data_IF_208973655836
#
_entry.id   IF_208973655836
#
_cell.length_a   1.000
_cell.length_b   1.000
_cell.length_c   1.000
_cell.angle_alpha   90.00
_cell.angle_beta   90.00
_cell.angle_gamma   90.00
#
_symmetry.space_group_name_H-M   'P 1'
#
loop_
_entity.id
_entity.type
_entity.pdbx_description
1 polymer ?
#
# COMPACT_ATOMS: atom_id res chain seq x y z
N UNK A 1 -2.87 19.72 -18.18
CA UNK A 1 -2.58 20.31 -17.04
C UNK A 1 -0.95 19.35 -16.39
N UNK A 2 -0.66 19.48 -15.47
CA UNK A 2 0.17 18.07 -14.38
C UNK A 2 -0.81 17.37 -14.01
N UNK A 3 -0.05 16.29 -14.21
CA UNK A 3 -0.73 14.72 -14.04
C UNK A 3 -1.71 14.51 -12.99
N UNK A 4 -1.28 15.45 -11.72
CA UNK A 4 -2.03 15.69 -10.34
C UNK A 4 -3.47 16.68 -10.41
N UNK A 5 -3.53 17.26 -11.32
CA UNK A 5 -4.05 18.52 -11.63
C UNK A 5 -5.48 17.67 -12.76
N UNK A 6 -4.86 16.72 -13.57
CA UNK A 6 -5.85 15.83 -14.14
C UNK A 6 -6.47 15.47 -13.23
N UNK A 7 -5.85 14.04 -12.22
CA UNK A 7 -6.62 13.19 -11.31
C UNK A 7 -7.70 13.98 -10.44
N UNK A 8 -7.32 15.44 -9.89
CA UNK A 8 -7.86 15.98 -8.78
C UNK A 8 -9.05 16.33 -9.59
N UNK A 9 -9.32 16.73 -11.15
CA UNK A 9 -10.52 16.59 -11.82
C UNK A 9 -11.19 15.48 -11.94
N UNK A 10 -10.86 14.03 -12.17
CA UNK A 10 -11.71 13.25 -11.99
C UNK A 10 -12.09 12.53 -10.92
N UNK A 11 -11.04 12.85 -9.49
CA UNK A 11 -11.39 12.45 -8.25
C UNK A 11 -12.58 13.48 -8.00
N UNK A 12 -12.92 14.93 -8.27
CA UNK A 12 -13.88 15.71 -8.42
C UNK A 12 -15.28 15.13 -9.10
N UNK A 13 -15.20 14.59 -9.89
CA UNK A 13 -16.12 13.95 -10.88
C UNK A 13 -16.52 12.64 -10.38
N UNK A 14 -15.70 11.41 -9.66
CA UNK A 14 -16.23 10.50 -9.31
C UNK A 14 -16.98 10.23 -8.01
N UNK A 15 -16.86 11.40 -7.34
CA UNK A 15 -17.14 11.95 -5.67
C UNK A 15 -18.71 11.70 -5.51
N UNK A 16 -19.37 10.65 -5.05
CA UNK A 16 -20.45 10.74 -4.92
C UNK A 16 -21.01 9.50 -5.65
N UNK A 17 -20.07 9.18 -6.95
CA UNK A 17 -20.35 7.84 -7.88
C UNK A 17 -19.95 6.42 -6.36
N UNK A 18 -20.60 5.48 -7.20
CA UNK A 18 -20.47 4.20 -6.94
C UNK A 18 -19.33 3.60 -7.97
N UNK A 19 -19.22 2.30 -7.90
CA UNK A 19 -17.87 2.02 -8.39
C UNK A 19 -18.45 1.25 -9.56
N UNK A 20 -19.59 0.40 -9.62
CA UNK A 20 -20.07 0.38 -10.70
C UNK A 20 -20.95 2.00 -11.72
N UNK A 21 -21.23 3.12 -11.03
CA UNK A 21 -21.49 4.49 -11.51
C UNK A 21 -19.84 5.32 -12.53
N UNK A 22 -19.10 4.35 -11.87
CA UNK A 22 -17.31 4.80 -12.54
C UNK A 22 -16.86 3.91 -13.61
N UNK A 23 -17.09 2.82 -13.45
CA UNK A 23 -17.25 1.87 -14.43
C UNK A 23 -18.18 2.34 -15.66
N UNK A 24 -19.14 2.65 -15.52
CA UNK A 24 -20.10 2.78 -16.76
C UNK A 24 -19.76 4.04 -17.14
N UNK A 25 -19.13 5.39 -16.29
CA UNK A 25 -19.03 6.60 -16.88
C UNK A 25 -17.44 6.12 -17.61
N UNK A 26 -16.56 5.46 -17.11
CA UNK A 26 -15.38 5.07 -18.06
C UNK A 26 -15.84 4.20 -19.35
N UNK A 27 -16.95 3.25 -19.38
CA UNK A 27 -17.22 2.79 -20.87
C UNK A 27 -17.74 3.56 -21.71
N UNK A 28 -18.70 4.66 -21.18
CA UNK A 28 -19.46 5.55 -21.69
C UNK A 28 -18.73 7.02 -22.24
N UNK A 29 -17.80 7.28 -21.52
CA UNK A 29 -17.15 8.99 -21.95
C UNK A 29 -15.47 8.90 -22.05
N UNK A 30 -15.22 7.31 -22.25
CA UNK A 30 -13.54 7.28 -22.90
C UNK A 30 -13.32 6.55 -23.68
N UNK A 31 -12.16 6.50 -24.66
CA UNK A 31 -12.05 5.75 -25.55
C UNK A 31 -11.88 4.37 -25.85
N UNK A 32 -12.61 3.25 -25.78
CA UNK A 32 -12.07 1.74 -26.08
C UNK A 32 -10.69 1.18 -26.50
N UNK A 33 -9.85 2.65 -27.31
CA UNK A 33 -8.70 2.14 -27.75
C UNK A 33 -7.41 2.45 -26.88
N UNK A 34 -7.58 3.55 -25.79
CA UNK A 34 -6.73 4.39 -24.83
C UNK A 34 -6.81 4.73 -24.15
N UNK A 35 -8.37 4.11 -23.45
CA UNK A 35 -8.59 4.51 -22.03
C UNK A 35 -8.91 5.73 -21.66
N UNK A 36 -8.72 7.45 -22.65
CA UNK A 36 -8.72 8.92 -22.85
C UNK A 36 -10.30 9.41 -22.99
N UNK A 37 -10.52 10.38 -22.02
CA UNK A 37 -12.33 10.61 -22.59
C UNK A 37 -12.41 11.19 -23.80
N UNK A 38 -13.46 10.95 -24.69
CA UNK A 38 -13.96 11.45 -25.89
C UNK A 38 -14.03 13.33 -25.96
N UNK A 39 -13.36 13.08 -27.03
CA UNK A 39 -12.98 14.98 -28.11
C UNK A 39 -13.65 15.23 -29.08
N UNK A 40 -14.20 15.93 -29.07
CA UNK A 40 -14.93 16.57 -30.57
C UNK A 40 -13.96 16.64 -31.54
N UNK A 41 -12.70 16.86 -31.38
CA UNK A 41 -11.47 16.37 -32.84
C UNK A 41 -11.08 14.96 -32.81
N UNK A 42 -11.58 13.85 -31.94
CA UNK A 42 -10.85 12.36 -32.18
C UNK A 42 -10.95 12.14 -33.41
N UNK A 43 -9.88 11.36 -34.13
CA UNK A 43 -9.36 11.02 -35.20
C UNK A 43 -9.90 9.83 -35.46
N UNK A 44 -10.10 8.79 -34.55
CA UNK A 44 -10.16 7.61 -34.55
C UNK A 44 -12.00 7.53 -34.96
N UNK A 45 -12.20 6.39 -35.72
CA UNK A 45 -13.71 6.30 -36.55
C UNK A 45 -14.71 5.49 -35.31
N UNK A 46 -13.99 4.61 -34.66
CA UNK A 46 -14.77 4.38 -33.32
C UNK A 46 -15.01 5.40 -32.43
N UNK A 47 -14.44 6.10 -31.83
CA UNK A 47 -14.50 7.32 -31.37
C UNK A 47 -15.36 8.50 -31.59
N UNK A 48 -15.13 8.74 -32.55
CA UNK A 48 -15.98 9.81 -33.53
C UNK A 48 -17.10 8.87 -33.08
N UNK A 49 -17.51 7.57 -33.75
CA UNK A 49 -19.48 7.42 -33.47
C UNK A 49 -19.52 7.41 -32.09
N UNK A 50 -18.71 6.72 -31.05
CA UNK A 50 -19.24 6.98 -29.60
C UNK A 50 -19.44 8.30 -29.42
N UNK A 51 -18.61 9.07 -29.44
CA UNK A 51 -19.07 10.50 -29.52
C UNK A 51 -20.02 11.57 -30.00
N UNK A 52 -20.58 11.04 -31.09
CA UNK A 52 -21.71 12.10 -31.66
C UNK A 52 -22.72 10.97 -31.23
N UNK A 53 -23.05 9.79 -30.93
CA UNK A 53 -24.27 9.01 -29.82
C UNK A 53 -24.61 9.69 -28.80
N UNK A 54 -23.74 10.62 -28.32
CA UNK A 54 -23.62 11.14 -27.16
C UNK A 54 -24.93 12.66 -27.14
N UNK A 55 -25.77 12.96 -25.96
CA UNK A 55 -26.45 14.20 -26.19
C UNK A 55 -25.31 15.24 -26.09
N UNK A 56 -26.41 16.55 -26.05
CA UNK A 56 -25.71 17.69 -26.39
C UNK A 56 -24.54 17.90 -24.73
N UNK A 57 -25.78 17.70 -24.05
CA UNK A 57 -25.48 17.93 -22.45
C UNK A 57 -24.43 16.94 -21.79
N UNK A 58 -23.86 15.78 -22.54
CA UNK A 58 -22.92 14.84 -22.34
C UNK A 58 -21.64 15.59 -22.79
N UNK A 59 -21.98 16.17 -24.19
CA UNK A 59 -20.46 16.78 -25.09
C UNK A 59 -20.22 17.80 -24.32
N UNK A 60 -21.41 19.17 -23.39
CA UNK A 60 -20.53 20.03 -22.88
C UNK A 60 -20.04 19.07 -21.81
N UNK A 61 -20.70 18.35 -20.44
CA UNK A 61 -19.61 17.89 -19.96
C UNK A 61 -18.12 17.34 -20.09
N UNK A 62 -18.30 16.46 -21.02
CA UNK A 62 -17.07 15.77 -21.55
C UNK A 62 -16.00 16.86 -22.21
N UNK A 63 -16.51 18.20 -22.77
CA UNK A 63 -15.66 19.54 -22.90
C UNK A 63 -15.12 20.31 -21.48
N UNK A 64 -16.05 20.06 -20.61
CA UNK A 64 -15.81 20.69 -19.02
C UNK A 64 -14.28 19.76 -18.48
N UNK A 65 -14.46 18.41 -18.75
CA UNK A 65 -13.23 17.16 -18.62
C UNK A 65 -12.04 17.78 -19.16
N UNK A 66 -12.62 17.94 -20.04
CA UNK A 66 -11.52 17.63 -21.32
C UNK A 66 -10.73 19.02 -21.36
N UNK A 67 -11.00 19.73 -20.89
CA UNK A 67 -10.63 21.09 -20.49
C UNK A 67 -9.31 21.31 -19.60
N UNK A 68 -9.79 20.32 -18.61
CA UNK A 68 -8.42 20.31 -17.87
C UNK A 68 -7.61 18.55 -17.25
N UNK A 69 -8.72 18.09 -17.85
CA UNK A 69 -8.50 16.17 -18.10
C UNK A 69 -8.12 15.70 -19.18
N UNK A 70 -6.97 15.29 -19.56
CA UNK A 70 -6.99 14.32 -20.86
C UNK A 70 -6.17 13.07 -20.71
N UNK A 71 -5.74 12.78 -19.55
CA UNK A 71 -5.18 11.31 -19.41
C UNK A 71 -5.92 10.10 -19.51
N UNK A 72 -5.48 9.12 -19.39
CA UNK A 72 -5.98 7.77 -20.25
C UNK A 72 -6.60 7.60 -18.24
N UNK A 73 -7.24 6.91 -17.94
CA UNK A 73 -7.97 6.04 -16.80
C UNK A 73 -7.27 4.51 -16.82
N UNK A 74 -7.29 3.88 -18.04
CA UNK A 74 -7.15 2.71 -18.32
C UNK A 74 -5.85 2.55 -19.59
N UNK A 75 -4.52 2.55 -19.39
CA UNK A 75 -3.74 2.09 -20.34
C UNK A 75 -2.53 1.48 -19.86
N UNK A 76 -1.40 1.39 -20.75
CA UNK A 76 -0.03 0.44 -20.35
C UNK A 76 0.89 0.80 -19.49
N UNK A 77 -0.03 2.57 -18.44
CA UNK A 77 0.33 3.41 -17.87
C UNK A 77 0.26 2.87 -16.55
N UNK A 78 -1.38 3.03 -16.64
CA UNK A 78 -2.08 2.48 -15.05
C UNK A 78 -3.21 1.91 -15.40
N UNK A 79 -3.81 1.02 -14.41
CA UNK A 79 -5.57 1.06 -14.47
C UNK A 79 -6.32 1.64 -13.37
N UNK A 80 -6.80 2.84 -13.36
CA UNK A 80 -6.90 3.22 -12.11
C UNK A 80 -8.22 3.05 -11.99
N UNK A 81 -9.28 2.49 -12.88
CA UNK A 81 -10.76 1.36 -12.19
C UNK A 81 -10.32 -0.09 -11.55
N UNK A 82 -9.04 -0.78 -11.94
CA UNK A 82 -8.97 -2.22 -11.19
C UNK A 82 -8.39 -1.43 -9.89
N UNK A 83 -7.87 -0.37 -9.87
CA UNK A 83 -7.44 0.53 -8.41
C UNK A 83 -8.74 1.11 -7.74
N UNK A 84 -9.34 1.44 -8.01
CA UNK A 84 -11.14 1.97 -7.36
C UNK A 84 -11.25 0.58 -6.70
N UNK A 85 -11.78 -0.46 -8.00
CA UNK A 85 -12.50 -1.24 -7.34
C UNK A 85 -11.66 -2.40 -6.57
N UNK A 86 -10.50 -2.54 -6.10
CA UNK A 86 -9.78 -3.20 -5.22
C UNK A 86 -9.84 -2.47 -4.05
N UNK A 87 -10.09 -0.89 -4.36
CA UNK A 87 -10.33 -0.32 -2.69
C UNK A 87 -11.57 -0.28 -1.97
N UNK A 88 -12.41 -0.01 -3.11
CA UNK A 88 -13.88 -0.98 -2.67
C UNK A 88 -13.81 -1.98 -1.76
N UNK A 89 -13.35 -3.02 -2.70
CA UNK A 89 -13.09 -4.69 -2.56
C UNK A 89 -12.44 -4.98 -0.91
N UNK A 90 -11.42 -4.29 -0.60
CA UNK A 90 -11.08 -4.67 0.26
C UNK A 90 -11.21 -3.39 1.47
N UNK A 91 -12.31 -2.43 1.43
CA UNK A 91 -12.28 -1.16 2.44
C UNK A 91 -12.81 -1.95 3.77
N UNK A 92 -12.58 -1.39 4.79
CA UNK A 92 -12.79 -1.47 6.21
C UNK A 92 -14.12 -0.77 6.42
N UNK A 93 -14.73 -1.39 7.46
CA UNK A 93 -15.93 -0.67 8.19
C UNK A 93 -15.34 0.70 8.70
N UNK A 94 -15.52 1.73 8.88
CA UNK A 94 -15.68 2.53 10.10
C UNK A 94 -16.36 2.69 11.10
N UNK A 95 -15.49 3.06 12.44
CA UNK A 95 -16.14 3.02 14.06
C UNK A 95 -15.72 4.23 14.33
N UNK A 96 -15.82 4.98 13.80
CA UNK A 96 -15.25 6.67 14.15
C UNK A 96 -17.23 7.35 13.81
N UNK A 97 -16.90 8.68 14.49
CA UNK A 97 -18.24 9.56 14.35
C UNK A 97 -17.68 10.47 12.97
N UNK A 98 -16.35 10.89 13.27
CA UNK A 98 -16.06 11.32 11.58
C UNK A 98 -15.03 12.07 11.56
N UNK A 99 -14.20 12.65 10.64
CA UNK A 99 -12.77 12.64 9.95
C UNK A 99 -13.06 14.70 9.61
N UNK A 100 -11.49 15.11 9.92
CA UNK A 100 -11.38 16.83 9.25
C UNK A 100 -10.09 16.22 8.48
N UNK A 101 -9.57 15.06 8.51
CA UNK A 101 -7.88 14.83 7.01
C UNK A 101 -8.15 13.59 7.06
N UNK A 102 -7.91 13.40 5.20
CA UNK A 102 -7.39 12.03 4.78
C UNK A 102 -5.96 12.54 4.36
N UNK A 103 -5.20 11.40 4.90
CA UNK A 103 -3.80 11.22 4.83
C UNK A 103 -2.74 10.13 4.03
N UNK A 104 -2.41 9.73 3.08
CA UNK A 104 -1.95 9.17 2.50
C UNK A 104 -0.44 9.15 2.49
N UNK A 105 0.07 7.95 2.97
CA UNK A 105 1.78 7.71 3.40
C UNK A 105 2.44 6.77 2.83
N UNK A 106 3.83 6.95 2.25
CA UNK A 106 4.16 6.25 1.26
C UNK A 106 5.77 5.90 1.96
N UNK A 107 5.96 4.79 2.29
CA UNK A 107 7.62 4.87 3.02
C UNK A 107 8.43 3.51 2.02
N UNK A 108 9.06 4.18 1.13
CA UNK A 108 10.10 3.05 0.66
C UNK A 108 11.66 2.71 1.21
N UNK A 109 11.84 1.53 1.08
CA UNK A 109 13.04 1.17 1.31
C UNK A 109 13.68 -0.09 0.51
N UNK A 110 14.82 -0.34 0.38
CA UNK A 110 15.61 -1.30 -0.29
C UNK A 110 15.97 -1.91 0.82
N UNK A 111 16.78 -3.25 0.83
CA UNK A 111 17.16 -4.51 1.65
C UNK A 111 17.94 -5.32 0.77
N UNK A 112 18.88 -5.22 1.37
CA UNK A 112 20.41 -6.26 1.21
C UNK A 112 20.16 -7.28 2.35
N UNK A 113 19.73 -8.11 1.81
CA UNK A 113 19.35 -10.00 2.38
C UNK A 113 20.55 -10.11 3.42
N UNK A 114 20.63 -10.81 4.84
CA UNK A 114 21.42 -11.43 5.78
C UNK A 114 21.86 -12.44 5.14
N UNK A 115 21.60 -13.09 4.04
CA UNK A 115 22.00 -14.03 3.22
C UNK A 115 22.13 -14.42 1.99
N UNK A 116 23.63 -15.02 1.54
CA UNK A 116 23.39 -15.32 -0.12
C UNK A 116 22.62 -16.70 -0.68
N UNK A 117 22.45 -17.08 -1.66
CA UNK A 117 22.62 -18.88 -2.24
C UNK A 117 23.23 -19.32 -2.02
N UNK A 118 23.62 -20.51 -2.18
CA UNK A 118 24.42 -21.60 -2.72
C UNK A 118 25.31 -21.31 -3.25
N UNK A 119 24.89 -20.59 -4.36
CA UNK A 119 26.35 -19.79 -5.33
C UNK A 119 26.75 -18.73 -4.95
N UNK A 120 26.62 -18.06 -3.93
CA UNK A 120 26.98 -17.01 -3.17
C UNK A 120 26.67 -15.66 -3.45
N UNK A 121 25.68 -15.30 -4.56
CA UNK A 121 24.55 -14.31 -4.79
C UNK A 121 23.64 -13.81 -3.56
N UNK A 122 23.86 -12.34 -3.52
CA UNK A 122 23.13 -11.74 -2.65
C UNK A 122 21.57 -12.17 -3.21
N UNK A 123 20.94 -12.02 -1.97
CA UNK A 123 19.60 -12.22 -1.80
C UNK A 123 19.19 -10.23 -2.17
N UNK A 124 17.95 -10.18 -2.82
CA UNK A 124 17.51 -8.13 -2.83
C UNK A 124 16.12 -8.15 -2.27
N UNK A 125 15.57 -7.13 -1.66
CA UNK A 125 14.13 -6.84 -1.42
C UNK A 125 14.01 -5.43 -1.94
N UNK A 126 13.04 -4.73 -2.34
CA UNK A 126 12.64 -3.22 -2.31
C UNK A 126 11.37 -3.58 -1.48
N UNK A 127 10.82 -2.77 -0.57
CA UNK A 127 9.41 -2.56 -0.18
C UNK A 127 9.14 -0.96 0.27
N UNK A 128 7.51 -1.36 0.36
CA UNK A 128 6.84 -0.12 0.31
C UNK A 128 5.62 -0.41 0.89
N UNK A 129 5.50 0.23 2.06
CA UNK A 129 5.20 0.95 3.04
C UNK A 129 3.68 1.25 2.58
N UNK A 130 2.08 1.32 2.57
CA UNK A 130 1.10 2.28 2.62
C UNK A 130 0.30 2.38 3.48
N UNK A 131 0.24 3.22 3.80
CA UNK A 131 -0.84 4.15 5.27
C UNK A 131 -1.62 5.09 4.63
N UNK A 132 -2.85 5.07 5.33
CA UNK A 132 -4.37 5.69 4.82
C UNK A 132 -4.92 6.29 5.99
N UNK A 133 -4.87 7.26 6.98
CA UNK A 133 -5.19 7.29 8.10
C UNK A 133 -6.25 8.57 7.50
N UNK A 134 -7.18 8.51 8.76
CA UNK A 134 -8.00 9.50 9.00
C UNK A 134 -7.83 9.99 9.97
N UNK A 135 -7.76 11.80 10.32
CA UNK A 135 -7.61 12.29 11.17
C UNK A 135 -9.06 13.34 11.76
N UNK A 136 -8.80 13.07 13.14
CA UNK A 136 -9.58 14.08 13.82
C UNK A 136 -9.41 15.26 13.71
N UNK A 137 -10.60 16.47 13.92
CA UNK A 137 -10.01 18.33 14.54
C UNK A 137 -8.76 18.36 15.05
N UNK A 138 -8.31 17.63 15.62
CA UNK A 138 -6.75 17.31 16.44
C UNK A 138 -5.64 16.97 15.86
N UNK A 139 -5.74 16.46 14.95
CA UNK A 139 -4.88 16.16 13.64
C UNK A 139 -4.24 14.37 14.56
N UNK A 140 -5.60 14.14 15.73
CA UNK A 140 -5.14 12.33 16.10
C UNK A 140 -5.63 11.61 14.99
N UNK A 141 -5.12 10.68 14.77
CA UNK A 141 -5.40 9.30 14.14
C UNK A 141 -6.75 8.77 14.85
N UNK A 142 -7.92 9.33 13.85
CA UNK A 142 -9.12 8.73 14.20
C UNK A 142 -9.32 7.20 13.36
N UNK A 143 -8.66 6.50 12.47
CA UNK A 143 -8.60 5.56 11.64
C UNK A 143 -7.13 5.19 11.18
N UNK A 144 -6.95 4.28 11.20
CA UNK A 144 -5.60 3.96 10.11
C UNK A 144 -5.87 2.89 9.56
N UNK A 145 -5.51 2.53 8.01
CA UNK A 145 -4.50 1.43 7.65
C UNK A 145 -3.36 1.40 6.81
N UNK A 146 -2.81 0.35 7.51
CA UNK A 146 -1.17 -0.03 6.58
C UNK A 146 -1.20 -1.16 5.83
N UNK A 147 -0.61 -1.57 4.75
CA UNK A 147 -0.12 -2.39 4.37
C UNK A 147 0.95 -2.22 3.93
N UNK A 148 1.85 -3.52 3.29
CA UNK A 148 3.19 -3.17 2.35
C UNK A 148 2.90 -4.31 1.38
N UNK A 149 3.68 -3.82 0.53
CA UNK A 149 4.30 -4.69 -0.53
C UNK A 149 5.92 -5.00 -0.40
N UNK A 150 6.33 -6.28 -0.58
CA UNK A 150 7.47 -6.62 -0.87
C UNK A 150 8.38 -7.59 -1.57
N UNK A 151 8.74 -7.35 -2.80
CA UNK A 151 9.22 -7.54 -3.79
C UNK A 151 10.86 -8.09 -3.62
N UNK A 152 11.06 -9.35 -4.38
CA UNK A 152 12.53 -9.88 -3.69
C UNK A 152 13.30 -10.64 -4.86
N UNK A 153 14.22 -11.05 -5.05
CA UNK A 153 15.09 -11.70 -5.68
C UNK A 153 14.41 -12.90 -5.96
N UNK A 154 14.47 -13.75 -7.20
CA UNK A 154 13.68 -15.30 -7.35
C UNK A 154 15.28 -16.48 -6.57
N UNK A 155 15.79 -16.31 -5.85
CA UNK A 155 16.64 -16.66 -4.78
C UNK A 155 16.37 -16.15 -3.70
N UNK A 156 15.43 -15.58 -3.32
CA UNK A 156 14.86 -16.00 -1.94
C UNK A 156 13.79 -16.81 -1.40
N UNK A 157 14.02 -17.44 -0.12
CA UNK A 157 13.50 -18.21 0.09
C UNK A 157 12.10 -18.12 1.06
N UNK A 158 11.13 -18.18 0.27
CA UNK A 158 9.72 -17.77 0.40
C UNK A 158 8.64 -18.56 -0.59
N UNK A 159 7.79 -19.44 -0.40
CA UNK A 159 6.70 -19.87 -1.68
C UNK A 159 5.87 -19.21 -1.95
N UNK A 160 5.22 -17.75 -1.09
CA UNK A 160 4.40 -16.56 -1.31
C UNK A 160 4.93 -15.03 -1.45
N UNK A 161 6.41 -15.57 -1.88
CA UNK A 161 7.14 -14.22 -2.22
C UNK A 161 7.17 -13.81 -3.07
N UNK A 162 6.36 -12.09 -3.54
CA UNK A 162 6.84 -11.62 -4.67
C UNK A 162 8.20 -11.55 -5.14
N UNK A 163 8.30 -12.03 -6.40
CA UNK A 163 10.13 -11.81 -6.80
C UNK A 163 9.81 -10.98 -8.53
N UNK A 164 11.03 -10.36 -8.48
CA UNK A 164 11.21 -9.56 -9.71
C UNK A 164 12.42 -10.12 -9.82
N UNK A 165 12.10 -11.20 -11.13
CA UNK A 165 13.49 -11.82 -12.02
C UNK A 165 14.30 -10.82 -12.61
N UNK A 166 13.62 -9.60 -13.07
CA UNK A 166 14.25 -8.59 -13.91
C UNK A 166 13.73 -8.90 -15.14
N UNK A 167 14.14 -7.41 -15.97
CA UNK A 167 14.00 -6.72 -17.18
C UNK A 167 13.74 -8.46 -18.49
N UNK A 168 13.26 -8.15 -19.81
CA UNK A 168 13.44 -9.63 -20.92
C UNK A 168 14.57 -8.98 -20.82
N UNK A 169 15.31 -10.80 -21.24
CA UNK A 169 16.28 -10.60 -21.72
C UNK A 169 17.64 -10.48 -20.48
N UNK A 170 17.62 -10.46 -19.06
CA UNK A 170 17.86 -10.56 -17.96
C UNK A 170 17.66 -12.26 -17.28
N UNK A 171 18.74 -12.89 -16.44
CA UNK A 171 18.71 -13.88 -15.53
C UNK A 171 18.74 -12.97 -13.91
N UNK A 172 18.16 -14.53 -13.20
CA UNK A 172 18.51 -14.50 -12.10
C UNK A 172 18.60 -15.66 -11.46
N UNK A 173 19.54 -16.58 -10.78
CA UNK A 173 19.40 -17.74 -10.04
C UNK A 173 17.52 -17.62 -9.11
N UNK A 174 17.03 -19.07 -9.38
CA UNK A 174 15.79 -19.33 -8.67
C UNK A 174 16.46 -20.55 -7.75
N UNK A 175 15.39 -20.28 -6.34
CA UNK A 175 14.78 -21.46 -5.73
C UNK A 175 14.06 -21.50 -5.57
N UNK A 176 13.30 -22.51 -6.60
CA UNK A 176 12.20 -22.90 -6.98
C UNK A 176 11.30 -23.92 -6.08
N UNK A 177 11.76 -24.57 -5.02
CA UNK A 177 11.45 -25.48 -4.18
C UNK A 177 11.59 -24.93 -2.76
N UNK A 178 12.25 -23.96 -2.46
CA UNK A 178 12.86 -23.15 -1.59
C UNK A 178 13.33 -23.77 -0.27
N UNK A 179 14.07 -24.44 -0.92
CA UNK A 179 14.84 -25.18 0.06
C UNK A 179 16.38 -24.58 0.48
N UNK A 180 16.64 -23.14 -0.29
CA UNK A 180 18.25 -22.69 -0.17
C UNK A 180 18.99 -23.08 -1.45
N UNK A 181 18.51 -24.01 -2.04
CA UNK A 181 19.66 -24.18 -3.23
C UNK A 181 19.02 -23.27 -4.76
N UNK A 182 20.39 -23.26 -5.39
CA UNK A 182 19.40 -22.84 -6.47
C UNK A 182 19.42 -24.06 -7.30
N UNK A 183 18.45 -24.31 -8.08
CA UNK A 183 17.79 -24.87 -9.44
C UNK A 183 17.61 -24.74 -10.68
N UNK A 184 18.29 -23.59 -10.57
CA UNK A 184 18.72 -23.22 -12.38
C UNK A 184 18.66 -21.60 -12.01
N UNK A 185 17.92 -20.85 -13.40
CA UNK A 185 18.53 -19.43 -13.92
C UNK A 185 17.14 -19.18 -14.51
N UNK A 186 16.56 -18.03 -14.17
CA UNK A 186 15.28 -17.35 -14.83
C UNK A 186 15.38 -16.99 -16.02
N UNK A 187 14.61 -17.21 -16.85
CA UNK A 187 13.95 -17.04 -18.10
C UNK A 187 13.68 -15.47 -18.30
N UNK A 188 14.05 -14.64 -18.06
CA UNK A 188 13.27 -13.62 -18.22
C UNK A 188 12.63 -13.18 -19.80
N UNK A 189 11.40 -13.87 -19.86
CA UNK A 189 10.55 -13.20 -21.16
C UNK A 189 9.56 -12.12 -20.69
N UNK A 190 9.17 -11.50 -22.05
CA UNK A 190 7.81 -10.52 -21.82
C UNK A 190 6.94 -11.01 -21.06
N UNK A 191 6.74 -12.14 -21.56
CA UNK A 191 5.42 -12.95 -20.60
C UNK A 191 5.57 -12.99 -19.37
N UNK A 192 6.70 -13.63 -18.75
CA UNK A 192 7.14 -13.65 -17.36
C UNK A 192 7.09 -12.24 -16.95
N UNK A 193 7.93 -11.20 -17.16
CA UNK A 193 7.73 -10.09 -16.87
C UNK A 193 6.24 -9.44 -16.44
N UNK A 194 5.42 -10.12 -17.03
CA UNK A 194 3.94 -9.54 -16.83
C UNK A 194 3.24 -10.09 -16.26
N UNK A 195 3.82 -11.46 -16.26
CA UNK A 195 2.63 -12.41 -14.81
C UNK A 195 3.25 -12.15 -13.79
N UNK A 196 4.69 -11.87 -13.38
CA UNK A 196 5.34 -11.20 -11.93
C UNK A 196 4.74 -10.43 -11.40
N UNK A 197 4.52 -9.34 -12.08
CA UNK A 197 3.84 -8.26 -11.60
C UNK A 197 2.69 -8.29 -11.53
N UNK A 198 1.60 -8.75 -12.24
CA UNK A 198 0.17 -8.82 -12.10
C UNK A 198 -0.14 -9.44 -11.08
N UNK A 199 1.20 -10.79 -10.43
CA UNK A 199 0.60 -11.59 -9.50
C UNK A 199 1.64 -11.12 -8.40
N UNK A 200 2.02 -9.89 -8.44
CA UNK A 200 2.47 -9.18 -6.92
C UNK A 200 1.32 -9.04 -5.81
N UNK A 201 1.18 -9.33 -4.66
CA UNK A 201 0.17 -8.94 -3.61
C UNK A 201 0.78 -8.47 -2.73
N UNK A 202 0.41 -7.25 -1.75
CA UNK A 202 0.82 -7.06 -0.38
C UNK A 202 0.76 -8.08 0.80
N UNK A 203 1.00 -7.59 1.88
CA UNK A 203 1.16 -8.40 2.58
C UNK A 203 -0.10 -9.06 3.58
N UNK A 204 -1.01 -7.56 3.54
CA UNK A 204 -2.71 -8.61 3.74
C UNK A 204 -3.24 -9.14 2.84
N UNK A 205 -3.16 -8.72 1.13
CA UNK A 205 -3.53 -9.76 0.00
C UNK A 205 -2.85 -11.20 0.39
N UNK A 206 -1.26 -11.27 1.05
CA UNK A 206 -1.36 -12.99 1.04
C UNK A 206 -1.97 -13.47 2.72
N UNK A 207 -2.72 -13.01 3.61
CA UNK A 207 -3.19 -13.37 4.36
C UNK A 207 -2.87 -13.90 5.43
N UNK A 208 -3.63 -15.26 5.61
CA UNK A 208 -2.55 -16.37 6.02
C UNK A 208 -1.69 -17.41 5.50
N UNK A 209 -1.70 -16.72 4.78
CA UNK A 209 -0.12 -17.40 3.60
C UNK A 209 1.03 -16.50 4.41
N UNK A 210 1.04 -15.11 4.86
CA UNK A 210 2.21 -14.72 5.49
C UNK A 210 2.49 -15.05 6.88
N UNK A 211 2.76 -15.83 7.58
CA UNK A 211 2.57 -16.70 8.99
C UNK A 211 4.25 -16.01 9.27
N UNK A 212 3.79 -15.40 10.75
CA UNK A 212 4.52 -14.94 11.67
C UNK A 212 5.13 -15.56 12.87
N UNK A 213 5.98 -15.48 13.72
CA UNK A 213 5.93 -15.79 14.79
C UNK A 213 4.81 -16.58 15.51
N UNK A 214 4.23 -15.23 16.12
CA UNK A 214 2.73 -15.24 16.24
C UNK A 214 1.75 -14.44 14.98
N UNK A 215 0.66 -16.02 14.92
CA UNK A 215 -0.41 -15.50 14.33
C UNK A 215 0.29 -15.28 12.59
N UNK A 216 0.04 -14.32 12.08
CA UNK A 216 -0.13 -13.97 10.57
C UNK A 216 0.23 -12.31 10.63
N UNK A 217 0.63 -11.84 9.58
CA UNK A 217 1.22 -10.32 9.38
C UNK A 217 0.21 -9.12 10.04
N UNK A 218 -1.06 -9.68 8.94
CA UNK A 218 -2.50 -8.96 9.04
C UNK A 218 -3.07 -8.17 10.69
N UNK A 219 -2.67 -9.73 10.97
CA UNK A 219 -3.73 -9.55 12.49
C UNK A 219 -2.81 -8.77 13.67
N UNK A 220 -1.01 -8.88 13.53
CA UNK A 220 -0.32 -7.93 14.24
C UNK A 220 -0.53 -6.61 13.35
N UNK A 221 -0.59 -6.45 12.57
CA UNK A 221 -0.84 -5.15 12.08
C UNK A 221 -2.08 -4.47 12.59
N UNK A 222 -3.09 -5.48 12.35
CA UNK A 222 -4.71 -4.39 13.44
C UNK A 222 -4.43 -4.23 14.92
N UNK A 223 -3.45 -5.06 15.36
CA UNK A 223 -3.60 -4.78 16.86
C UNK A 223 -2.49 -3.91 16.73
N UNK A 224 -1.34 -2.92 16.34
CA UNK A 224 -0.63 -1.76 16.18
C UNK A 224 -2.09 -0.89 15.59
N UNK A 225 -2.66 -1.16 14.41
CA UNK A 225 -3.33 -0.48 14.48
C UNK A 225 -4.46 0.39 15.38
N UNK A 226 -5.16 -0.51 16.00
CA UNK A 226 -5.92 -0.35 17.07
C UNK A 226 -5.18 0.34 18.34
N UNK A 227 -3.50 0.15 18.96
CA UNK A 227 -3.17 0.78 19.80
C UNK A 227 -2.85 2.73 19.32
N UNK A 228 -2.80 2.66 17.84
CA UNK A 228 -2.03 3.90 17.74
C UNK A 228 -3.64 4.96 17.34
N UNK A 229 -4.53 4.31 16.95
CA UNK A 229 -6.30 4.95 17.02
C UNK A 229 -6.17 5.81 18.39
N UNK A 230 -6.40 7.45 18.42
CA UNK A 230 -6.17 8.28 19.38
C UNK A 230 -5.23 8.90 19.64
N UNK A 231 -4.39 8.29 19.37
CA UNK A 231 -3.02 8.98 19.48
C UNK A 231 -2.88 10.39 18.20
N UNK A 232 -1.68 11.12 18.10
CA UNK A 232 -1.13 12.01 17.08
C UNK A 232 0.13 11.23 16.76
N UNK A 233 0.83 11.76 15.41
CA UNK A 233 1.40 10.70 14.70
C UNK A 233 2.87 11.01 16.04
N UNK A 234 2.91 12.07 16.40
CA UNK A 234 4.09 12.50 17.46
C UNK A 234 3.65 11.66 18.78
N UNK A 235 2.86 11.16 19.15
CA UNK A 235 2.55 10.25 20.34
C UNK A 235 2.90 8.69 19.54
N UNK A 236 2.59 8.53 18.32
CA UNK A 236 3.17 6.67 17.62
C UNK A 236 4.48 6.82 17.68
N UNK A 237 5.36 8.00 17.65
CA UNK A 237 7.00 7.64 17.44
C UNK A 237 7.66 7.96 19.28
N UNK A 238 6.94 8.95 19.69
CA UNK A 238 7.17 8.62 21.36
C UNK A 238 7.04 6.89 21.67
N UNK A 239 5.45 6.47 21.39
CA UNK A 239 5.32 5.55 21.69
C UNK A 239 6.52 4.47 21.02
N UNK A 240 6.98 3.98 19.99
CA UNK A 240 8.02 3.86 19.66
C UNK A 240 9.16 3.88 20.25
N UNK A 241 9.37 4.78 20.01
CA UNK A 241 10.97 5.52 20.64
C UNK A 241 10.75 4.65 22.46
N UNK A 242 10.16 4.91 23.10
CA UNK A 242 9.98 3.99 24.25
C UNK A 242 9.91 2.69 24.27
N UNK A 243 9.19 2.07 23.91
CA UNK A 243 8.58 0.68 24.38
C UNK A 243 9.23 -0.58 22.75
N UNK A 244 9.74 0.19 22.43
CA UNK A 244 10.51 -0.89 21.31
C UNK A 244 11.99 -0.83 21.13
N UNK A 245 12.62 -2.02 20.60
CA UNK A 245 14.29 -1.97 20.53
C UNK A 245 14.76 -1.03 19.63
N UNK A 246 15.93 -0.61 20.03
CA UNK A 246 17.19 0.71 19.34
C UNK A 246 17.25 -0.29 18.23
N UNK A 247 18.02 -1.83 18.35
CA UNK A 247 18.47 -2.71 17.47
C UNK A 247 17.47 -3.06 16.54
N UNK A 248 16.27 -3.17 16.60
CA UNK A 248 15.34 -3.95 15.53
C UNK A 248 13.79 -3.40 15.33
N UNK A 249 13.57 -2.74 16.41
CA UNK A 249 12.33 -1.54 15.87
C UNK A 249 10.87 -3.09 16.61
N UNK A 250 11.23 -4.31 17.08
CA UNK A 250 10.38 -5.12 18.15
C UNK A 250 9.95 -4.28 19.06
N UNK A 251 8.81 -4.57 19.74
CA UNK A 251 8.24 -4.33 21.00
C UNK A 251 9.16 -5.17 21.68
N UNK A 252 9.75 -4.36 22.85
CA UNK A 252 10.37 -4.69 24.50
C UNK A 252 9.77 -6.49 24.76
N UNK A 253 9.93 -6.84 25.56
CA UNK A 253 9.91 -8.33 26.30
C UNK A 253 10.77 -8.66 26.98
N UNK A 254 9.93 -8.96 28.26
CA UNK A 254 10.24 -9.36 29.30
C UNK A 254 11.44 -10.79 29.88
N UNK A 255 11.61 -11.27 28.39
CA UNK A 255 12.34 -12.13 28.20
C UNK A 255 13.90 -11.84 27.06
N UNK A 256 13.72 -10.47 26.99
CA UNK A 256 15.15 -10.18 25.90
C UNK A 256 16.36 -10.27 26.40
N UNK A 257 17.38 -10.49 25.71
CA UNK A 257 18.83 -11.10 25.83
C UNK A 257 19.76 -9.96 25.33
N UNK A 258 19.59 -9.00 25.03
CA UNK A 258 19.93 -7.94 24.64
C UNK A 258 20.84 -6.65 26.24
N UNK A 259 21.72 -6.39 26.04
CA UNK A 259 21.87 -5.61 27.40
C UNK A 259 21.12 -4.49 27.39
N UNK A 260 21.26 -3.69 25.94
CA UNK A 260 20.51 -2.51 25.77
C UNK A 260 18.85 -2.98 26.00
N UNK A 261 18.26 -3.49 25.45
CA UNK A 261 16.87 -4.02 24.85
C UNK A 261 16.22 -4.43 27.23
N UNK A 262 16.84 -5.04 27.80
CA UNK A 262 17.03 -5.27 28.98
C UNK A 262 16.43 -3.95 29.61
N UNK A 263 17.77 -3.42 30.08
CA UNK A 263 17.87 -2.18 30.96
C UNK A 263 16.70 -1.17 30.18
N UNK A 264 16.36 -1.17 29.00
CA UNK A 264 15.34 0.17 28.10
C UNK A 264 13.58 -0.72 28.86
N UNK A 265 13.49 -2.08 28.84
CA UNK A 265 12.88 -2.88 29.47
C UNK A 265 12.16 -2.60 30.89
N UNK A 266 13.53 -3.31 31.51
CA UNK A 266 13.43 -2.96 33.09
C UNK A 266 13.35 -0.95 33.73
N UNK A 267 13.36 0.12 33.31
CA UNK A 267 13.25 1.43 33.14
C UNK A 267 11.76 1.31 33.33
N UNK A 268 10.95 0.22 32.60
CA UNK A 268 9.53 0.96 32.21
C UNK A 268 8.61 0.68 33.65
N UNK A 269 8.01 1.36 34.45
CA UNK A 269 6.82 0.91 35.04
C UNK A 269 6.01 -0.39 34.56
N UNK A 270 5.11 -0.99 36.22
CA UNK A 270 4.42 -2.69 36.14
C UNK A 270 3.43 -2.17 34.97
N UNK A 271 2.88 -1.14 35.00
CA UNK A 271 1.49 -1.30 33.86
C UNK A 271 1.87 -0.59 32.80
N UNK A 272 3.20 -0.27 32.39
CA UNK A 272 3.85 -0.41 30.77
C UNK A 272 4.04 -1.99 30.50
N UNK A 273 4.58 -2.35 31.52
CA UNK A 273 5.15 -3.87 31.33
C UNK A 273 4.13 -4.93 30.85
N UNK A 274 2.64 -4.56 31.86
CA UNK A 274 1.46 -4.71 31.67
C UNK A 274 0.78 -5.08 30.20
N UNK A 275 0.77 -3.65 29.64
CA UNK A 275 0.81 -3.17 28.56
C UNK A 275 1.84 -3.91 27.08
N UNK A 276 2.83 -3.86 27.74
CA UNK A 276 3.63 -4.55 26.19
C UNK A 276 3.43 -6.06 26.50
N UNK A 277 2.79 -6.37 27.42
CA UNK A 277 2.52 -8.11 27.58
C UNK A 277 1.61 -8.04 26.54
N UNK A 278 0.40 -7.00 26.81
CA UNK A 278 -0.85 -7.56 25.74
C UNK A 278 -0.55 -7.48 24.48
N UNK A 279 0.18 -6.52 24.43
CA UNK A 279 0.98 -6.37 22.90
C UNK A 279 1.44 -7.09 22.36
N UNK A 280 2.45 -7.70 23.24
CA UNK A 280 3.50 -8.78 22.82
C UNK A 280 2.81 -10.54 22.45
N UNK A 281 1.56 -10.44 23.00
CA UNK A 281 0.71 -11.32 22.70
C UNK A 281 0.44 -11.46 21.85
N UNK A 282 0.15 -10.41 20.60
CA UNK A 282 -0.40 -10.34 19.66
C UNK A 282 0.66 -10.11 17.96
N UNK A 283 1.27 -8.97 18.86
CA UNK A 283 2.20 -8.43 17.58
C UNK A 283 3.94 -8.41 18.09
N UNK A 284 4.65 -8.61 17.30
CA UNK A 284 5.96 -9.15 17.52
C UNK A 284 6.50 -8.62 16.81
N UNK A 285 6.45 -8.36 15.47
CA UNK A 285 6.93 -8.14 14.09
C UNK A 285 7.27 -6.43 14.46
N UNK A 286 8.41 -6.18 13.67
CA UNK A 286 9.24 -4.53 13.90
C UNK A 286 8.39 -3.39 13.63
N UNK A 287 8.25 -2.34 13.88
CA UNK A 287 7.79 -1.44 12.84
C UNK A 287 8.56 -0.58 11.85
N UNK A 288 9.96 -0.75 11.96
CA UNK A 288 11.16 -0.27 11.79
C UNK A 288 11.97 -0.78 11.57
N UNK A 289 12.34 -1.54 10.83
CA UNK A 289 13.72 -2.22 9.77
C UNK A 289 13.95 -2.54 8.66
N UNK A 290 14.76 -2.74 8.40
CA UNK A 290 15.47 -3.44 6.65
C UNK A 290 13.88 -4.06 6.25
N UNK A 291 12.79 -4.49 6.80
CA UNK A 291 11.92 -4.93 5.74
C UNK A 291 11.01 -3.82 5.50
N UNK A 292 11.09 -2.50 6.36
CA UNK A 292 9.99 -1.65 6.25
C UNK A 292 10.08 -0.58 6.80
N UNK A 293 9.69 0.61 6.97
CA UNK A 293 9.72 1.62 7.56
C UNK A 293 8.28 2.42 7.63
N UNK A 294 7.46 1.71 9.05
CA UNK A 294 5.86 1.56 9.24
C UNK A 294 5.74 2.86 9.52
N UNK A 295 6.42 3.89 10.73
CA UNK A 295 6.66 4.73 10.87
C UNK A 295 6.64 6.32 10.02
N UNK A 296 8.32 6.02 9.46
CA UNK A 296 8.07 7.21 8.08
C UNK A 296 6.55 7.06 7.15
N UNK A 297 6.10 5.86 7.12
CA UNK A 297 4.78 6.11 6.22
C UNK A 297 3.42 6.67 7.00
N UNK A 298 3.88 6.07 8.59
CA UNK A 298 2.87 7.23 9.05
C UNK A 298 2.34 8.28 8.79
N UNK A 299 3.92 9.20 9.39
CA UNK A 299 4.26 10.74 9.40
C UNK A 299 4.03 11.46 8.10
N UNK A 300 4.05 10.81 6.80
CA UNK A 300 4.02 10.98 5.78
C UNK A 300 2.47 11.02 5.49
N UNK A 301 1.78 10.57 5.94
CA UNK A 301 0.61 10.37 6.07
C UNK A 301 -0.72 11.41 6.45
N UNK A 302 0.48 12.38 7.90
CA UNK A 302 -0.08 13.34 7.93
C UNK A 302 0.35 14.97 6.88
N UNK A 303 1.98 14.74 6.62
CA UNK A 303 2.55 15.69 5.78
C UNK A 303 1.81 15.64 4.72
N UNK A 304 0.94 14.85 4.16
CA UNK A 304 0.20 14.48 2.52
C UNK A 304 -1.34 15.07 3.01
N UNK A 305 -1.66 14.92 4.29
CA UNK A 305 -3.15 15.27 4.80
C UNK A 305 -3.81 16.25 4.14
N UNK A 306 -4.49 16.26 3.33
CA UNK A 306 -6.09 17.04 2.74
C UNK A 306 -7.18 17.30 3.67
N UNK A 307 -7.74 18.44 3.59
CA UNK A 307 -8.93 18.09 4.36
C UNK A 307 -10.52 17.37 3.63
N UNK A 308 -10.83 17.28 4.61
CA UNK A 308 -11.94 16.41 4.39
C UNK A 308 -13.29 17.11 5.37
N UNK A 309 -14.78 16.70 5.70
CA UNK A 309 -15.51 16.78 5.98
C UNK A 309 -16.56 15.98 6.29
N UNK A 310 -15.89 14.88 6.65
CA UNK A 310 -16.47 12.97 6.76
C UNK A 310 -17.11 13.09 8.28
N UNK A 311 -18.61 12.92 8.21
CA UNK A 311 -19.86 12.09 8.93
C UNK A 311 -19.98 11.50 8.95
N UNK A 312 -20.12 10.53 9.66
CA UNK A 312 -20.44 8.76 9.64
C UNK A 312 -21.78 9.24 10.14
N UNK A 313 -23.32 9.01 9.61
CA UNK A 313 -24.52 9.08 10.23
C UNK A 313 -24.51 7.80 10.73
N UNK A 314 -25.48 7.65 12.45
CA UNK A 314 -26.43 6.78 13.10
C UNK A 314 -26.98 6.20 12.33
#
# INVERSE_FOLDING_TARGET
GYWYQQMDKYESIFVGMSVDEVEEWFAKYCSDLNGRPLQANASKDEDIKKYEALSQEEKDMLADVTSSATMSLQDGHGDILKAIKKAYENRRPLTIEGAKGLGFGVANSGRVGPGKDDQEVQVYSFNDVFVTTLFDENDKIAALMIDQLEVATPNYDGETMPHFSGYPGQSYNIDENHDGKVDGVTENTEDLFMSEIDGWKTKRERGDGYVMGTGYWYQQMDKYESIFVGMSVDEVEEWFAKYCSDLNGRPLQANASKDEDVKKYEALSQEEKDMLADVTSSATMSLQDGHGDILKAIRKSLENKHAIDLKIGQ
#
